data_IF_646750918666
#
_entry.id   IF_646750918666
#
_cell.length_a   1.000
_cell.length_b   1.000
_cell.length_c   1.000
_cell.angle_alpha   90.00
_cell.angle_beta   90.00
_cell.angle_gamma   90.00
#
_symmetry.space_group_name_H-M   'P 1'
#
loop_
_entity.id
_entity.type
_entity.pdbx_description
1 polymer ?
#
# COMPACT_ATOMS: atom_id res chain seq x y z
N UNK A 1 38.39 -34.09 -13.48
CA UNK A 1 37.92 -33.35 -14.68
C UNK A 1 36.55 -32.55 -14.64
N UNK A 2 36.10 -32.06 -13.60
CA UNK A 2 34.67 -32.01 -13.11
C UNK A 2 34.39 -30.54 -12.31
N UNK A 3 35.56 -29.56 -11.83
CA UNK A 3 35.51 -28.42 -11.27
C UNK A 3 35.70 -27.30 -12.45
N UNK A 4 35.93 -27.48 -14.15
CA UNK A 4 36.22 -26.78 -14.79
C UNK A 4 34.37 -26.77 -14.83
N UNK A 5 33.83 -27.14 -14.80
CA UNK A 5 32.75 -27.64 -15.68
C UNK A 5 31.32 -26.69 -13.83
N UNK A 6 31.92 -26.65 -13.28
CA UNK A 6 31.65 -25.88 -11.86
C UNK A 6 31.52 -24.48 -12.04
N UNK A 7 32.24 -23.63 -13.01
CA UNK A 7 32.48 -22.20 -12.79
C UNK A 7 31.74 -21.67 -13.97
N UNK A 8 31.57 -22.38 -15.57
CA UNK A 8 31.31 -21.52 -16.31
C UNK A 8 29.38 -21.72 -16.03
N UNK A 9 29.00 -22.23 -15.40
CA UNK A 9 27.54 -22.51 -15.18
C UNK A 9 26.99 -21.11 -14.67
N UNK A 10 27.97 -20.55 -13.59
CA UNK A 10 27.29 -19.53 -12.84
C UNK A 10 27.84 -17.86 -13.97
N UNK A 11 28.49 -18.57 -14.41
CA UNK A 11 29.56 -17.27 -15.11
C UNK A 11 28.64 -17.30 -16.40
N UNK A 12 27.62 -18.43 -17.22
CA UNK A 12 26.71 -18.32 -17.95
C UNK A 12 25.40 -17.71 -17.46
N UNK A 13 25.21 -18.31 -16.12
CA UNK A 13 23.81 -17.35 -15.35
C UNK A 13 23.78 -15.81 -15.66
N UNK A 14 25.22 -15.36 -14.67
CA UNK A 14 25.74 -14.41 -14.86
C UNK A 14 25.51 -13.32 -15.96
N UNK A 15 25.98 -13.87 -16.74
CA UNK A 15 26.41 -13.27 -18.32
C UNK A 15 24.58 -13.24 -19.09
N UNK A 16 23.62 -13.94 -18.49
CA UNK A 16 22.26 -14.18 -19.39
C UNK A 16 21.49 -13.13 -18.22
N UNK A 17 22.07 -13.17 -17.00
CA UNK A 17 20.81 -12.00 -16.30
C UNK A 17 21.41 -10.56 -16.61
N UNK A 18 22.93 -10.43 -16.84
CA UNK A 18 23.12 -9.24 -17.29
C UNK A 18 22.43 -8.67 -18.73
N UNK A 19 22.61 -9.59 -19.72
CA UNK A 19 21.65 -9.45 -21.29
C UNK A 19 20.34 -9.09 -20.62
N UNK A 20 19.58 -9.86 -20.17
CA UNK A 20 18.26 -9.90 -19.89
C UNK A 20 17.62 -7.96 -19.31
N UNK A 21 18.68 -7.48 -17.98
CA UNK A 21 18.35 -6.69 -17.92
C UNK A 21 19.25 -5.43 -18.72
N UNK A 22 19.95 -5.30 -19.64
CA UNK A 22 20.18 -4.19 -20.49
C UNK A 22 19.06 -4.20 -21.47
N UNK A 23 18.90 -5.40 -22.11
CA UNK A 23 17.79 -5.73 -22.91
C UNK A 23 16.72 -5.35 -22.41
N UNK A 24 16.12 -5.02 -20.88
CA UNK A 24 14.48 -4.68 -20.42
C UNK A 24 14.92 -3.37 -20.38
N UNK A 25 16.16 -2.76 -19.93
CA UNK A 25 16.41 -1.27 -19.65
C UNK A 25 16.24 -0.35 -20.86
N UNK A 26 16.58 -0.53 -21.98
CA UNK A 26 17.12 -0.53 -23.17
C UNK A 26 15.52 -0.62 -24.48
N UNK A 27 14.97 -1.62 -23.86
CA UNK A 27 13.44 -1.27 -24.86
C UNK A 27 12.80 0.06 -24.36
N UNK A 28 11.74 0.93 -25.25
CA UNK A 28 10.81 1.47 -24.99
C UNK A 28 9.95 0.95 -24.33
N UNK A 29 10.01 0.88 -23.23
CA UNK A 29 8.81 0.34 -21.99
C UNK A 29 8.20 1.43 -21.88
N UNK A 30 7.13 2.30 -22.33
CA UNK A 30 6.42 3.08 -21.44
C UNK A 30 6.50 2.08 -20.02
N UNK A 31 7.11 3.76 -19.15
CA UNK A 31 6.14 3.12 -17.66
C UNK A 31 4.49 3.31 -17.74
N UNK A 32 3.76 1.79 -17.78
CA UNK A 32 2.57 1.57 -17.21
C UNK A 32 2.50 2.07 -15.80
N UNK A 33 1.91 3.51 -15.76
CA UNK A 33 1.59 4.27 -14.01
C UNK A 33 0.03 4.07 -15.28
N UNK A 34 -0.39 3.67 -14.31
CA UNK A 34 -1.84 4.10 -14.73
C UNK A 34 -2.33 5.20 -13.44
N UNK A 35 -3.52 6.24 -13.89
CA UNK A 35 -3.47 6.83 -12.82
C UNK A 35 -4.13 6.47 -11.70
N UNK A 36 -4.22 7.31 -10.47
CA UNK A 36 -3.95 6.86 -9.17
C UNK A 36 -5.47 6.42 -8.61
N UNK A 37 -6.41 6.75 -9.04
CA UNK A 37 -7.75 6.19 -9.27
C UNK A 37 -8.28 4.96 -10.23
N UNK A 38 -7.46 4.76 -11.11
CA UNK A 38 -7.07 3.42 -11.46
C UNK A 38 -6.52 2.31 -10.64
N UNK A 39 -5.47 2.81 -10.57
CA UNK A 39 -4.04 1.89 -9.23
C UNK A 39 -4.76 1.82 -8.24
N UNK A 40 -5.96 2.75 -7.58
CA UNK A 40 -6.30 2.28 -6.29
C UNK A 40 -7.80 0.95 -6.63
N UNK A 41 -8.33 1.15 -7.68
CA UNK A 41 -8.97 -0.41 -8.24
C UNK A 41 -8.59 -1.60 -8.31
N UNK A 42 -7.30 -1.51 -8.49
CA UNK A 42 -5.97 -2.80 -8.87
C UNK A 42 -5.19 -3.22 -7.18
N UNK A 43 -5.04 -1.96 -6.95
CA UNK A 43 -4.26 -2.16 -5.50
C UNK A 43 -5.08 -1.39 -3.99
N UNK A 44 -6.21 -1.87 -4.00
CA UNK A 44 -7.07 -1.54 -2.84
C UNK A 44 -6.55 -2.22 -1.92
N UNK A 45 -5.77 -1.34 -0.71
CA UNK A 45 -6.17 -2.28 0.54
C UNK A 45 -6.90 -2.53 1.21
N UNK A 46 -7.02 -3.35 1.39
CA UNK A 46 -8.31 -4.09 2.82
C UNK A 46 -8.77 -2.88 3.97
N UNK A 47 -9.23 -2.68 3.47
CA UNK A 47 -10.24 -1.45 4.75
C UNK A 47 -10.71 -2.29 5.53
N UNK A 48 -10.44 -2.14 6.60
CA UNK A 48 -10.92 -2.86 7.91
C UNK A 48 -11.96 -2.38 8.80
N UNK A 49 -12.61 -1.78 8.59
CA UNK A 49 -13.75 -1.43 9.19
C UNK A 49 -14.53 -2.46 10.07
N UNK A 50 -13.75 -1.99 11.83
CA UNK A 50 -14.18 -2.62 12.69
C UNK A 50 -13.68 -4.36 12.64
N UNK A 51 -12.95 -4.96 11.96
CA UNK A 51 -12.38 -5.98 11.42
C UNK A 51 -11.73 -6.53 12.21
N UNK A 52 -12.15 -7.06 13.56
CA UNK A 52 -11.41 -8.29 14.50
C UNK A 52 -9.96 -7.33 14.86
N UNK A 53 -9.65 -6.45 15.99
CA UNK A 53 -9.08 -6.02 16.73
C UNK A 53 -7.79 -5.52 16.13
N UNK A 54 -7.39 -6.04 15.28
CA UNK A 54 -5.66 -5.89 14.69
C UNK A 54 -5.59 -4.14 14.34
N UNK A 55 -6.41 -3.69 14.06
CA UNK A 55 -6.76 -1.98 14.21
C UNK A 55 -5.98 -1.28 15.31
N UNK A 56 -6.22 -2.05 16.60
CA UNK A 56 -5.95 -1.00 17.73
C UNK A 56 -4.21 -1.26 18.08
N UNK A 57 -3.38 -2.12 17.19
CA UNK A 57 -2.33 -2.23 17.00
C UNK A 57 -1.85 -0.70 15.75
N UNK A 58 -2.30 -0.83 15.03
CA UNK A 58 -2.22 0.37 14.29
C UNK A 58 -2.32 1.48 14.78
N UNK A 59 -1.22 3.02 14.20
CA UNK A 59 -1.68 4.57 15.00
C UNK A 59 -3.13 4.67 14.14
N UNK A 60 -3.78 5.56 14.62
CA UNK A 60 -4.89 5.65 13.62
C UNK A 60 -4.45 7.07 12.89
N UNK A 61 -5.68 7.04 11.56
CA UNK A 61 -5.03 7.98 10.95
C UNK A 61 -6.45 8.07 9.83
N UNK A 62 -6.88 9.27 9.70
CA UNK A 62 -8.06 9.94 9.33
C UNK A 62 -8.17 9.91 8.27
N UNK A 63 -7.41 9.91 7.37
CA UNK A 63 -7.71 9.48 5.43
C UNK A 63 -8.27 8.07 5.84
N UNK A 64 -7.34 7.19 6.42
CA UNK A 64 -7.89 6.10 5.98
C UNK A 64 -9.04 5.38 7.13
N UNK A 65 -9.33 5.94 8.24
CA UNK A 65 -10.61 5.29 9.24
C UNK A 65 -11.93 6.53 8.42
N UNK A 66 -11.68 7.42 8.63
CA UNK A 66 -12.89 8.31 8.70
C UNK A 66 -13.14 9.04 7.45
N UNK A 67 -12.41 9.30 6.04
CA UNK A 67 -12.24 9.72 4.64
C UNK A 67 -12.68 8.44 3.51
N UNK A 68 -11.87 7.69 3.15
CA UNK A 68 -12.07 6.11 2.90
C UNK A 68 -12.92 5.07 3.35
N UNK A 69 -12.76 5.06 4.59
CA UNK A 69 -13.85 4.29 5.39
C UNK A 69 -15.32 4.91 6.61
N UNK A 70 -16.04 4.40 6.92
CA UNK A 70 -16.87 4.78 7.70
C UNK A 70 -15.90 4.95 9.12
N UNK A 71 -16.01 5.64 10.06
CA UNK A 71 -14.91 5.52 11.66
C UNK A 71 -16.15 5.51 12.58
N UNK A 72 -16.38 5.20 13.76
CA UNK A 72 -16.83 5.68 15.48
C UNK A 72 -16.51 6.83 15.47
N UNK A 73 -17.01 7.82 16.65
CA UNK A 73 -16.73 8.76 17.25
C UNK A 73 -15.74 8.94 17.70
N UNK A 74 -15.32 7.91 18.69
CA UNK A 74 -13.96 7.44 19.56
C UNK A 74 -12.85 7.15 18.94
N UNK A 75 -12.99 6.31 17.43
CA UNK A 75 -11.85 6.64 16.33
C UNK A 75 -11.18 7.89 15.89
N UNK A 76 -12.43 8.59 15.36
CA UNK A 76 -12.22 10.10 15.12
C UNK A 76 -11.67 10.51 16.42
N UNK A 77 -11.61 10.62 17.51
CA UNK A 77 -11.24 11.47 18.83
C UNK A 77 -9.81 10.75 19.14
N UNK A 78 -9.48 9.47 18.37
CA UNK A 78 -8.27 9.06 19.19
C UNK A 78 -7.13 9.65 17.67
N UNK A 79 -8.04 10.26 16.61
CA UNK A 79 -6.99 10.90 15.79
C UNK A 79 -6.85 12.41 16.06
N UNK A 80 -7.87 12.99 16.36
CA UNK A 80 -7.75 14.72 17.04
C UNK A 80 -7.20 14.82 18.08
N UNK A 81 -7.39 14.04 19.51
CA UNK A 81 -7.26 14.45 20.60
C UNK A 81 -7.84 15.55 21.12
N UNK A 82 -8.89 15.75 20.17
CA UNK A 82 -9.85 16.80 20.68
C UNK A 82 -11.05 16.93 20.26
N UNK A 83 -11.77 17.26 21.65
CA UNK A 83 -13.24 16.70 21.39
C UNK A 83 -13.90 17.77 20.89
N UNK A 84 -13.39 18.77 20.90
CA UNK A 84 -14.29 20.25 19.57
C UNK A 84 -13.77 19.85 17.83
N UNK A 85 -12.53 19.38 17.92
CA UNK A 85 -12.51 18.85 16.16
C UNK A 85 -13.30 17.64 15.86
N UNK A 86 -13.39 16.83 17.04
CA UNK A 86 -14.11 15.94 16.44
C UNK A 86 -15.74 15.95 16.16
N UNK A 87 -16.23 17.22 17.02
CA UNK A 87 -17.97 17.53 16.59
C UNK A 87 -17.94 18.22 15.60
N UNK A 88 -16.81 19.29 15.05
CA UNK A 88 -16.91 19.93 13.92
C UNK A 88 -16.84 19.15 12.61
N UNK A 89 -17.77 19.49 11.74
CA UNK A 89 -18.26 19.10 10.04
C UNK A 89 -17.06 19.03 9.31
N UNK A 90 -15.60 18.38 9.79
CA UNK A 90 -15.22 18.11 8.51
C UNK A 90 -15.30 17.09 8.05
N UNK A 91 -14.56 16.87 6.72
CA UNK A 91 -15.35 15.63 5.45
C UNK A 91 -15.22 14.25 6.07
N UNK A 92 -15.72 13.73 7.30
CA UNK A 92 -15.29 12.78 7.97
C UNK A 92 -16.66 11.72 8.23
N UNK A 93 -16.68 10.66 7.50
CA UNK A 93 -17.92 9.71 7.72
C UNK A 93 -18.38 9.16 8.84
N UNK A 94 -18.14 10.14 9.92
CA UNK A 94 -18.99 9.49 10.95
C UNK A 94 -20.22 8.81 11.81
N UNK A 95 -19.86 7.81 11.85
CA UNK A 95 -21.00 6.85 12.27
C UNK A 95 -21.59 7.55 13.29
N UNK A 96 -22.34 8.29 13.27
CA UNK A 96 -23.50 8.85 14.35
C UNK A 96 -24.09 7.73 15.01
N UNK A 97 -24.19 7.18 15.69
CA UNK A 97 -24.92 6.10 16.06
C UNK A 97 -26.26 6.69 16.87
N UNK A 98 -27.61 6.68 16.59
CA UNK A 98 -28.46 6.37 17.90
C UNK A 98 -28.09 5.73 18.73
#
# INVERSE_FOLDING_TARGET
>A
MAAASALWIPMLSLLQLTQCSVLHRLGPGEPVLVDGQSASSFLSRSLLYNSWDLELVVPGDLERECVEEKCSYEEAREVFEDDAKTVTPLPVSVSHGL
#
